data_IF_765518826046
#
_entry.id   IF_765518826046
#
_cell.length_a   1.000
_cell.length_b   1.000
_cell.length_c   1.000
_cell.angle_alpha   90.00
_cell.angle_beta   90.00
_cell.angle_gamma   90.00
#
_symmetry.space_group_name_H-M   'P 1'
#
loop_
_entity.id
_entity.type
_entity.pdbx_description
1 polymer ?
#
# COMPACT_ATOMS: atom_id res chain seq x y z
N UNK A 1 14.33 -4.13 22.25
CA UNK A 1 12.87 -3.11 22.26
C UNK A 1 12.12 -3.68 20.84
N UNK A 2 11.21 -4.45 21.23
CA UNK A 2 10.45 -4.46 19.85
C UNK A 2 9.29 -3.79 19.77
N UNK A 3 9.35 -2.44 18.85
CA UNK A 3 8.66 -1.71 18.89
C UNK A 3 7.22 -2.54 17.92
N UNK A 4 6.03 -2.66 18.87
CA UNK A 4 5.17 -3.27 18.53
C UNK A 4 4.23 -2.24 17.85
N UNK A 5 4.22 -1.80 16.45
CA UNK A 5 3.54 -1.01 15.71
C UNK A 5 2.41 -1.95 16.06
N UNK A 6 1.42 -1.62 16.64
CA UNK A 6 -0.44 -1.91 17.46
C UNK A 6 -0.62 -1.79 15.61
N UNK A 7 -1.11 -2.91 15.04
CA UNK A 7 -2.17 -2.92 14.07
C UNK A 7 -3.61 -1.95 14.55
N UNK A 8 -3.46 -0.91 13.83
CA UNK A 8 -4.80 -0.30 14.14
C UNK A 8 -5.11 -0.82 13.38
N UNK A 9 -6.80 -1.25 13.80
CA UNK A 9 -7.69 -1.91 13.76
C UNK A 9 -8.45 -0.69 12.52
N UNK A 10 -8.40 -1.15 11.13
CA UNK A 10 -8.90 -0.49 10.02
C UNK A 10 -10.47 0.24 10.54
N UNK A 11 -10.60 0.59 11.78
CA UNK A 11 -12.28 0.85 12.04
C UNK A 11 -12.60 2.51 11.34
N UNK A 12 -14.06 2.38 11.39
CA UNK A 12 -14.32 3.00 9.91
C UNK A 12 -14.59 4.67 10.50
N UNK A 13 -13.70 5.16 11.07
CA UNK A 13 -14.30 6.41 12.14
C UNK A 13 -12.95 7.04 11.88
N UNK A 14 -12.03 6.72 11.26
CA UNK A 14 -10.67 7.67 10.72
C UNK A 14 -11.58 9.08 9.54
N UNK A 15 -11.52 9.92 9.46
CA UNK A 15 -11.31 11.19 8.81
C UNK A 15 -10.65 11.10 7.62
N UNK A 16 -10.73 12.02 6.83
CA UNK A 16 -9.59 11.82 5.29
C UNK A 16 -8.55 12.16 5.31
N UNK A 17 -8.47 12.96 6.24
CA UNK A 17 -7.22 13.33 6.82
C UNK A 17 -6.20 12.50 7.15
N UNK A 18 -6.71 11.67 8.58
CA UNK A 18 -6.18 10.91 9.25
C UNK A 18 -5.99 9.33 8.12
N UNK A 19 -6.93 9.14 7.65
CA UNK A 19 -6.53 7.83 6.54
C UNK A 19 -5.83 8.50 6.01
N UNK A 20 -5.22 9.77 5.28
CA UNK A 20 -4.52 10.16 4.34
C UNK A 20 -2.92 9.55 5.12
N UNK A 21 -2.99 10.49 6.52
CA UNK A 21 -1.56 10.50 6.67
C UNK A 21 -0.98 8.94 6.98
N UNK A 22 -2.28 8.17 7.33
CA UNK A 22 -2.16 6.89 8.05
C UNK A 22 -1.64 5.75 6.64
N UNK A 23 -2.46 6.14 5.60
CA UNK A 23 -1.42 5.73 4.74
C UNK A 23 -0.26 6.04 3.86
N UNK A 24 -0.15 7.59 3.66
CA UNK A 24 1.55 7.90 3.87
C UNK A 24 2.46 7.11 4.64
N UNK A 25 2.57 7.37 5.85
CA UNK A 25 2.96 6.29 6.65
C UNK A 25 3.21 4.64 6.00
N UNK A 26 2.00 4.61 6.02
CA UNK A 26 2.07 3.08 5.31
C UNK A 26 3.04 2.46 4.32
N UNK A 27 2.73 3.30 3.54
CA UNK A 27 3.31 3.32 1.95
C UNK A 27 4.77 3.83 1.89
N UNK A 28 5.07 4.53 2.39
CA UNK A 28 6.22 5.67 2.40
C UNK A 28 7.35 4.62 2.53
N UNK A 29 7.96 3.67 3.39
CA UNK A 29 8.96 2.83 3.15
C UNK A 29 9.04 1.81 2.26
N UNK A 30 8.26 1.52 1.02
CA UNK A 30 8.18 0.87 -0.09
C UNK A 30 9.19 2.01 -1.16
N UNK A 31 9.66 2.99 -1.15
CA UNK A 31 10.28 3.56 -1.91
C UNK A 31 11.84 2.45 -1.89
N UNK A 32 12.23 2.40 -0.21
CA UNK A 32 13.51 1.69 -0.70
C UNK A 32 13.86 0.13 -1.19
N UNK A 33 12.35 -0.08 -1.52
CA UNK A 33 12.15 -1.20 -2.63
C UNK A 33 12.48 -0.87 -3.94
N UNK A 34 12.58 0.01 -4.49
CA UNK A 34 12.39 0.70 -5.72
C UNK A 34 13.81 0.13 -6.52
N UNK A 35 14.58 0.48 -5.59
CA UNK A 35 16.09 0.31 -6.20
C UNK A 35 16.53 -1.27 -5.64
N UNK A 36 15.86 -2.21 -5.26
CA UNK A 36 16.31 -3.39 -4.44
C UNK A 36 16.64 -4.68 -6.21
N UNK A 37 17.04 -3.94 -6.82
CA UNK A 37 18.02 -4.94 -7.76
C UNK A 37 16.79 -6.28 -8.45
N UNK A 38 16.00 -6.54 -7.75
CA UNK A 38 15.21 -7.50 -7.59
C UNK A 38 14.00 -6.61 -8.62
N UNK A 39 13.97 -6.89 -10.01
CA UNK A 39 12.92 -6.11 -10.65
C UNK A 39 11.54 -6.39 -10.50
N UNK A 40 10.89 -7.33 -10.00
CA UNK A 40 9.48 -8.03 -9.56
C UNK A 40 8.94 -7.00 -8.19
N UNK A 41 9.97 -7.22 -7.20
CA UNK A 41 9.84 -6.63 -5.90
C UNK A 41 10.07 -5.15 -5.92
N UNK A 42 10.76 -4.90 -7.43
CA UNK A 42 10.41 -2.97 -7.78
C UNK A 42 9.36 -2.65 -8.22
N UNK A 43 8.93 -3.42 -9.29
CA UNK A 43 7.65 -3.22 -9.94
C UNK A 43 6.42 -3.05 -9.10
N UNK A 44 6.37 -4.21 -8.19
CA UNK A 44 5.12 -4.45 -7.22
C UNK A 44 5.60 -3.49 -6.44
N UNK A 45 6.34 -2.51 -5.80
CA UNK A 45 6.85 -1.92 -4.45
C UNK A 45 6.09 -0.82 -5.01
N UNK A 46 6.63 -0.17 -6.44
CA UNK A 46 6.04 1.06 -7.00
C UNK A 46 4.85 0.98 -7.61
N UNK A 47 4.30 0.10 -7.97
CA UNK A 47 2.75 -0.22 -8.18
C UNK A 47 1.88 0.17 -6.77
N UNK A 48 1.99 -0.41 -5.94
CA UNK A 48 1.48 -0.48 -4.39
C UNK A 48 1.07 1.06 -3.80
N UNK A 49 2.77 2.01 -4.21
CA UNK A 49 2.95 3.07 -3.66
C UNK A 49 2.39 3.87 -4.21
N UNK A 50 2.57 3.91 -5.81
CA UNK A 50 1.81 4.67 -6.34
C UNK A 50 0.34 4.65 -6.39
N UNK A 51 0.04 3.80 -6.35
CA UNK A 51 -1.73 3.61 -6.21
C UNK A 51 -2.32 4.42 -4.45
N UNK A 52 -1.47 3.79 -3.79
CA UNK A 52 -1.53 4.58 -2.27
C UNK A 52 -1.57 5.93 -2.41
N UNK A 53 -0.67 6.25 -2.80
CA UNK A 53 -0.51 7.85 -2.49
C UNK A 53 -1.37 8.71 -3.63
N UNK A 54 -2.06 8.13 -4.84
CA UNK A 54 -3.03 8.98 -5.59
C UNK A 54 -4.38 8.85 -4.45
N UNK A 55 -4.58 7.72 -3.82
CA UNK A 55 -5.49 7.64 -2.71
C UNK A 55 -5.44 9.27 -1.50
N UNK A 56 -4.19 8.94 -1.20
CA UNK A 56 -3.63 10.30 -0.19
C UNK A 56 -4.11 11.69 -1.05
N UNK A 57 -3.57 11.43 -2.13
CA UNK A 57 -3.74 13.09 -2.73
C UNK A 57 -5.51 13.20 -3.02
N UNK A 58 -6.10 12.03 -3.31
CA UNK A 58 -7.44 12.34 -3.64
C UNK A 58 -8.44 12.35 -2.00
N UNK A 59 -7.76 12.11 -1.02
CA UNK A 59 -8.40 11.86 0.30
C UNK A 59 -8.28 13.46 0.75
N UNK A 60 -6.90 14.19 0.73
CA UNK A 60 -6.48 15.40 1.05
C UNK A 60 -7.62 16.56 0.58
N UNK A 61 -7.77 16.10 -1.01
CA UNK A 61 -8.84 16.94 -2.03
C UNK A 61 -10.19 16.84 -1.95
N UNK A 62 -10.03 16.18 -0.88
CA UNK A 62 -11.48 16.02 -0.59
C UNK A 62 -12.30 15.12 -1.66
N UNK A 63 -11.83 14.59 -2.62
CA UNK A 63 -12.27 13.94 -4.30
C UNK A 63 -12.94 12.64 -3.69
N UNK A 64 -12.57 11.69 -2.47
CA UNK A 64 -13.01 10.63 -2.19
C UNK A 64 -13.21 10.69 -0.84
N UNK A 65 -14.33 10.30 -0.23
CA UNK A 65 -14.52 9.86 0.84
C UNK A 65 -13.62 8.58 2.04
N UNK A 66 -13.75 8.64 2.66
CA UNK A 66 -12.54 7.10 3.28
C UNK A 66 -13.18 5.79 3.34
N UNK A 67 -14.35 5.73 3.24
CA UNK A 67 -14.95 4.51 2.76
C UNK A 67 -14.36 4.09 1.51
N UNK A 68 -14.64 5.06 0.46
CA UNK A 68 -14.29 4.47 -0.96
C UNK A 68 -12.97 4.27 -1.22
N UNK A 69 -12.01 4.95 -0.11
CA UNK A 69 -10.69 4.57 -0.49
C UNK A 69 -10.06 3.44 0.24
N UNK A 70 -10.93 2.70 1.12
CA UNK A 70 -10.59 2.03 1.72
C UNK A 70 -10.95 0.49 0.78
N UNK A 71 -12.05 1.03 -0.32
CA UNK A 71 -12.35 -0.10 -0.69
C UNK A 71 -11.43 -0.02 -1.64
N UNK A 72 -10.92 1.02 -2.02
CA UNK A 72 -9.96 0.93 -3.17
C UNK A 72 -8.64 0.53 -3.28
N UNK A 73 -8.30 0.59 -1.80
CA UNK A 73 -7.07 -0.40 -1.19
C UNK A 73 -7.22 -1.69 -1.08
N UNK A 74 -8.43 -2.39 -1.30
CA UNK A 74 -8.68 -4.20 -1.45
C UNK A 74 -7.98 -4.47 -2.63
N UNK A 75 -8.74 -3.64 -3.46
CA UNK A 75 -7.86 -3.75 -5.15
C UNK A 75 -6.71 -3.53 -5.44
N UNK A 76 -5.91 -2.72 -5.10
CA UNK A 76 -4.46 -2.34 -5.08
C UNK A 76 -3.58 -3.74 -4.33
N UNK A 77 -4.28 -3.77 -2.98
CA UNK A 77 -3.78 -5.20 -2.56
C UNK A 77 -3.75 -6.48 -3.22
N UNK A 78 -4.92 -6.79 -4.10
CA UNK A 78 -5.21 -8.16 -4.13
C UNK A 78 -4.25 -8.24 -5.82
N UNK A 79 -4.01 -6.60 -6.50
CA UNK A 79 -3.15 -6.76 -7.69
C UNK A 79 -1.69 -6.85 -7.14
N UNK A 80 -0.93 -6.43 -6.09
CA UNK A 80 -0.07 -6.42 -5.33
C UNK A 80 0.17 -8.35 -4.86
N UNK A 81 -0.86 -8.36 -4.38
CA UNK A 81 -0.65 -9.98 -4.33
C UNK A 81 -0.74 -11.60 -5.52
N UNK A 82 -1.23 -10.50 -6.54
CA UNK A 82 -0.79 -11.50 -7.94
C UNK A 82 0.57 -11.43 -8.47
N UNK A 83 0.83 -9.96 -8.25
CA UNK A 83 2.53 -10.05 -8.72
C UNK A 83 3.04 -10.68 -7.72
N UNK A 84 3.07 -11.04 -6.63
CA UNK A 84 4.32 -11.35 -5.32
C UNK A 84 3.79 -13.31 -5.48
N UNK A 85 2.57 -13.34 -6.10
CA UNK A 85 2.42 -14.92 -6.32
C UNK A 85 3.10 -15.30 -7.24
N UNK A 86 2.97 -14.97 -8.58
CA UNK A 86 3.26 -14.55 -9.99
C UNK A 86 5.22 -15.35 -9.97
N UNK A 87 5.89 -13.99 -8.89
CA UNK A 87 7.14 -13.89 -8.78
C UNK A 87 7.75 -15.13 -8.17
N UNK A 88 6.90 -15.74 -7.12
CA UNK A 88 7.45 -16.73 -6.08
C UNK A 88 7.27 -18.00 -6.55
N UNK A 89 6.15 -18.42 -7.53
CA UNK A 89 6.17 -19.12 -8.28
C UNK A 89 7.08 -19.40 -9.37
N UNK A 90 7.71 -18.29 -9.75
CA UNK A 90 8.93 -18.44 -11.24
C UNK A 90 10.38 -17.98 -10.36
N UNK A 91 10.37 -17.73 -9.12
CA UNK A 91 11.66 -18.22 -8.15
C UNK A 91 12.13 -19.03 -7.25
N UNK A 92 10.87 -19.73 -6.69
CA UNK A 92 11.47 -20.95 -6.12
C UNK A 92 12.02 -21.93 -6.87
N UNK A 93 13.62 -22.12 -6.68
CA UNK A 93 13.85 -23.17 -6.92
C UNK A 93 13.09 -24.32 -6.80
N UNK A 94 13.13 -25.55 -7.79
CA UNK A 94 12.41 -26.63 -7.54
C UNK A 94 13.93 -27.69 -6.99
#
# INVERSE_FOLDING_TARGET
>A
MATTTARKPITPTLTAAELADFLAEQAMPLRALFHSGNPDTATGSQVVHDGVFALVRALRAGEIAPVVAQVRLIGINRTAARYYVRTITAHRAA
#
